data_IF_265751136840
#
_entry.id   IF_265751136840
#
_cell.length_a   1.000
_cell.length_b   1.000
_cell.length_c   1.000
_cell.angle_alpha   90.00
_cell.angle_beta   90.00
_cell.angle_gamma   90.00
#
_symmetry.space_group_name_H-M   'P 1'
#
loop_
_entity.id
_entity.type
_entity.pdbx_description
1 polymer ?
#
# COMPACT_ATOMS: atom_id res chain seq x y z
N UNK A 1 -10.35 6.66 15.93
CA UNK A 1 -10.87 5.92 14.69
C UNK A 1 -11.04 7.11 14.14
N UNK A 2 -10.80 6.42 13.17
CA UNK A 2 -11.34 6.96 11.17
C UNK A 2 -12.34 7.69 11.49
N UNK A 3 -12.71 9.22 10.46
CA UNK A 3 -14.16 9.78 10.76
C UNK A 3 -14.52 8.91 9.48
N UNK A 4 -14.21 8.52 8.28
CA UNK A 4 -14.45 7.30 7.28
C UNK A 4 -15.28 5.91 7.68
N UNK A 5 -14.74 5.91 9.05
CA UNK A 5 -15.38 4.60 9.53
C UNK A 5 -16.25 4.64 10.28
N UNK A 6 -16.79 5.61 11.32
CA UNK A 6 -17.98 5.82 11.68
C UNK A 6 -18.77 6.34 10.75
N UNK A 7 -18.49 7.00 9.15
CA UNK A 7 -19.90 7.15 8.28
C UNK A 7 -20.01 5.87 7.56
N UNK A 8 -18.79 4.77 7.49
CA UNK A 8 -19.14 3.48 6.91
C UNK A 8 -20.23 2.37 7.61
N UNK A 9 -19.88 3.10 8.50
CA UNK A 9 -20.94 2.06 9.87
C UNK A 9 -21.93 2.52 10.20
N UNK A 10 -22.56 3.51 9.82
CA UNK A 10 -23.70 3.87 10.27
C UNK A 10 -24.09 4.63 8.67
N UNK A 11 -24.37 3.66 7.31
CA UNK A 11 -24.70 4.27 6.47
C UNK A 11 -25.74 3.56 6.41
N UNK A 12 -26.55 2.18 7.23
CA UNK A 12 -27.86 1.78 7.38
C UNK A 12 -28.55 3.00 7.61
N UNK A 13 -28.30 3.78 8.66
CA UNK A 13 -29.37 4.66 9.04
C UNK A 13 -29.06 6.18 8.50
N UNK A 14 -28.32 6.78 8.69
CA UNK A 14 -28.01 8.05 7.90
C UNK A 14 -27.33 8.27 6.47
N UNK A 15 -27.71 9.15 5.89
CA UNK A 15 -26.91 10.05 4.49
C UNK A 15 -25.42 10.35 4.98
N UNK A 16 -24.60 9.84 3.91
CA UNK A 16 -22.99 9.98 3.43
C UNK A 16 -23.11 11.95 3.97
N UNK A 17 -24.03 12.15 3.19
CA UNK A 17 -23.70 14.29 3.48
C UNK A 17 -24.20 14.69 4.43
N UNK A 18 -25.62 13.91 5.33
CA UNK A 18 -25.43 14.12 6.58
C UNK A 18 -24.71 14.15 7.66
N UNK A 19 -23.96 12.92 7.59
CA UNK A 19 -22.58 12.66 8.81
C UNK A 19 -21.23 13.30 8.36
N UNK A 20 -21.22 14.00 6.68
CA UNK A 20 -20.35 14.69 6.21
C UNK A 20 -20.53 16.14 7.07
N UNK A 21 -21.85 16.51 7.48
CA UNK A 21 -21.65 17.84 7.97
C UNK A 21 -21.53 17.96 9.25
N UNK A 22 -21.83 16.76 10.21
CA UNK A 22 -21.78 16.40 11.17
C UNK A 22 -20.21 16.50 11.98
N UNK A 23 -19.89 15.55 11.03
CA UNK A 23 -18.16 15.19 11.25
C UNK A 23 -17.13 16.71 10.93
N UNK A 24 -18.10 17.43 10.38
CA UNK A 24 -17.44 18.57 9.86
C UNK A 24 -16.05 17.99 8.48
N UNK A 25 -16.80 17.44 7.90
CA UNK A 25 -16.07 16.62 6.74
C UNK A 25 -16.58 16.71 5.22
N UNK A 26 -15.87 17.43 4.19
CA UNK A 26 -16.24 17.58 3.06
C UNK A 26 -16.49 16.48 2.07
N UNK A 27 -17.93 16.44 1.40
CA UNK A 27 -18.15 15.26 0.61
C UNK A 27 -16.81 14.16 -0.17
N UNK A 28 -16.42 15.82 -0.99
CA UNK A 28 -15.23 15.24 -1.90
C UNK A 28 -13.74 14.47 -1.56
N UNK A 29 -14.12 15.34 0.08
CA UNK A 29 -12.51 14.03 0.53
C UNK A 29 -13.10 12.88 0.91
N UNK A 30 -14.57 12.71 1.24
CA UNK A 30 -14.77 11.43 1.49
C UNK A 30 -14.50 10.23 0.55
N UNK A 31 -15.11 10.42 -0.39
CA UNK A 31 -15.59 10.25 -1.94
C UNK A 31 -14.11 9.51 -2.51
N UNK A 32 -13.18 10.90 -2.13
CA UNK A 32 -11.84 10.88 -2.99
C UNK A 32 -11.22 9.58 -2.00
N UNK A 33 -11.15 9.91 -0.48
CA UNK A 33 -10.51 8.82 -0.02
C UNK A 33 -11.17 7.01 0.21
N UNK A 34 -12.05 7.41 0.46
CA UNK A 34 -12.51 6.07 0.25
C UNK A 34 -12.68 4.97 -1.47
N UNK A 35 -12.65 6.31 -2.44
CA UNK A 35 -11.63 5.22 -3.68
C UNK A 35 -10.22 4.99 -3.78
N UNK A 36 -9.39 6.04 -2.83
CA UNK A 36 -8.08 5.78 -3.17
C UNK A 36 -8.12 4.68 -2.53
N UNK A 37 -8.75 3.94 -0.86
CA UNK A 37 -8.68 2.87 -0.66
C UNK A 37 -9.34 1.88 -1.52
N UNK A 38 -9.81 2.13 -2.05
CA UNK A 38 -10.97 0.57 -2.52
C UNK A 38 -10.17 0.31 -4.22
N UNK A 39 -9.26 1.07 -4.62
CA UNK A 39 -8.24 1.11 -5.68
C UNK A 39 -6.84 0.60 -5.25
N UNK A 40 -6.37 0.56 -3.82
CA UNK A 40 -5.48 0.05 -3.28
C UNK A 40 -5.50 -1.42 -3.10
N UNK A 41 -6.97 -1.85 -2.08
CA UNK A 41 -7.05 -3.10 -2.17
C UNK A 41 -7.39 -4.24 -3.02
N UNK A 42 -7.66 -3.60 -4.34
CA UNK A 42 -8.03 -4.27 -5.44
C UNK A 42 -6.51 -4.80 -5.81
N UNK A 43 -5.35 -4.05 -5.85
CA UNK A 43 -4.30 -4.24 -6.24
C UNK A 43 -3.30 -5.08 -4.87
N UNK A 44 -3.49 -5.01 -3.60
CA UNK A 44 -3.19 -5.37 -2.50
C UNK A 44 -2.70 -7.42 -2.68
N UNK A 45 -3.78 -7.73 -3.17
CA UNK A 45 -3.65 -9.53 -3.71
C UNK A 45 -3.01 -9.95 -4.89
N UNK A 46 -3.36 -8.97 -6.02
CA UNK A 46 -2.16 -9.62 -7.19
C UNK A 46 -1.14 -9.06 -7.22
N UNK A 47 -0.10 -7.81 -6.23
CA UNK A 47 0.72 -7.42 -6.18
C UNK A 47 1.33 -8.86 -4.95
N UNK A 48 0.59 -9.42 -3.89
CA UNK A 48 0.97 -10.19 -3.08
C UNK A 48 1.42 -11.44 -3.69
N UNK A 49 0.77 -11.71 -4.56
CA UNK A 49 0.37 -12.64 -5.29
C UNK A 49 2.47 -13.28 -6.58
N UNK A 50 2.51 -12.13 -7.08
CA UNK A 50 3.05 -11.88 -7.73
C UNK A 50 4.38 -12.06 -7.23
N UNK A 51 4.98 -11.13 -6.21
CA UNK A 51 5.51 -11.33 -5.01
C UNK A 51 5.90 -12.55 -4.91
N UNK A 52 5.14 -13.32 -4.39
CA UNK A 52 5.10 -15.30 -3.80
C UNK A 52 5.62 -15.92 -4.72
N UNK A 53 4.71 -15.32 -6.33
CA UNK A 53 5.61 -16.61 -7.20
C UNK A 53 7.07 -16.15 -7.55
N UNK A 54 7.15 -14.77 -7.86
CA UNK A 54 8.43 -14.45 -7.87
C UNK A 54 9.64 -14.65 -6.82
N UNK A 55 9.17 -16.09 -5.65
CA UNK A 55 10.28 -15.92 -4.74
C UNK A 55 10.34 -15.11 -3.81
N UNK A 56 10.35 -14.08 -3.57
CA UNK A 56 10.46 -12.47 -3.16
C UNK A 56 11.35 -11.79 -3.64
N UNK A 57 11.67 -12.03 -5.13
CA UNK A 57 13.07 -11.41 -5.74
C UNK A 57 12.12 -10.11 -6.62
N UNK A 58 10.63 -9.88 -7.03
CA UNK A 58 10.90 -8.86 -7.56
C UNK A 58 10.05 -8.29 -6.61
N UNK A 59 11.10 -6.34 -7.33
CA UNK A 59 10.35 -5.32 -6.81
C UNK A 59 9.75 -4.95 -7.92
N UNK A 60 9.21 -3.45 -7.42
CA UNK A 60 8.23 -2.58 -8.55
C UNK A 60 8.07 -2.99 -9.59
N UNK A 61 9.45 -2.43 -10.44
CA UNK A 61 9.40 -2.43 -11.95
C UNK A 61 9.05 -4.28 -12.58
N UNK A 62 9.54 -5.25 -11.76
CA UNK A 62 9.05 -6.47 -12.12
C UNK A 62 7.81 -6.69 -12.08
N UNK A 63 6.99 -6.43 -10.80
CA UNK A 63 5.50 -6.53 -10.54
C UNK A 63 5.00 -5.71 -11.73
N UNK A 64 5.12 -4.89 -12.02
CA UNK A 64 4.41 -3.35 -12.62
C UNK A 64 4.28 -4.46 -14.52
N UNK A 65 5.19 -5.34 -14.46
CA UNK A 65 5.31 -6.12 -15.87
C UNK A 65 4.51 -7.12 -15.83
N UNK A 66 4.26 -7.53 -15.00
CA UNK A 66 3.23 -8.81 -14.57
C UNK A 66 2.10 -8.24 -14.38
N UNK A 67 2.49 -7.23 -13.52
CA UNK A 67 0.71 -6.78 -13.79
C UNK A 67 0.19 -6.16 -15.00
N UNK A 68 0.77 -5.52 -16.12
CA UNK A 68 0.41 -5.10 -16.88
C UNK A 68 -0.17 -6.76 -18.24
N UNK A 69 0.32 -7.83 -17.45
CA UNK A 69 0.24 -8.50 -19.24
C UNK A 69 -1.40 -9.56 -18.27
N UNK A 70 -1.84 -9.15 -16.27
CA UNK A 70 -2.82 -9.37 -16.35
C UNK A 70 -4.00 -8.12 -16.46
N UNK A 71 -3.70 -7.31 -17.23
CA UNK A 71 -4.45 -6.40 -17.71
C UNK A 71 -4.71 -5.06 -16.77
N UNK A 72 -3.72 -5.18 -15.94
CA UNK A 72 -3.73 -3.74 -14.72
C UNK A 72 -3.36 -2.69 -15.26
N UNK A 73 -3.04 -1.33 -15.50
CA UNK A 73 -2.42 -0.15 -16.02
C UNK A 73 -2.07 0.88 -14.32
N UNK A 74 -1.16 0.14 -14.26
CA UNK A 74 -0.63 0.90 -12.85
C UNK A 74 0.72 1.49 -12.91
N UNK A 75 0.60 2.47 -12.21
CA UNK A 75 1.86 3.36 -11.49
C UNK A 75 3.18 2.99 -11.12
N UNK A 76 4.13 2.39 -11.24
CA UNK A 76 5.25 1.86 -10.75
C UNK A 76 5.45 2.79 -9.59
N UNK A 77 4.81 4.20 -8.91
CA UNK A 77 5.00 4.92 -7.49
C UNK A 77 3.96 3.53 -7.01
N UNK A 78 2.72 3.65 -7.78
CA UNK A 78 1.31 3.09 -6.70
C UNK A 78 1.90 1.63 -6.70
N UNK A 79 2.70 1.01 -6.92
CA UNK A 79 2.76 -0.27 -6.22
C UNK A 79 4.03 -0.04 -5.38
N UNK A 80 5.33 0.77 -5.81
CA UNK A 80 5.57 0.63 -4.35
C UNK A 80 5.05 1.32 -2.91
N UNK A 81 4.29 2.28 -2.64
CA UNK A 81 3.68 2.61 -1.83
C UNK A 81 3.00 1.55 -1.35
N UNK A 82 2.03 0.65 -2.14
CA UNK A 82 1.40 -0.56 -1.85
C UNK A 82 2.54 -1.64 -0.96
N UNK A 83 3.81 -2.45 -2.14
CA UNK A 83 4.24 -2.77 -1.06
C UNK A 83 5.28 -2.17 -0.28
N UNK A 84 5.29 -1.46 0.03
CA UNK A 84 5.61 -0.75 1.64
C UNK A 84 4.52 -0.50 2.15
N UNK A 85 3.55 -0.21 2.19
CA UNK A 85 2.23 -0.82 3.01
C UNK A 85 2.07 -1.77 3.47
N UNK A 86 2.39 -3.56 3.14
CA UNK A 86 2.05 -4.33 3.14
C UNK A 86 3.34 -5.00 3.70
N UNK A 87 4.49 -4.65 4.03
CA UNK A 87 5.85 -4.68 3.85
C UNK A 87 6.43 -5.82 2.86
N UNK A 88 6.39 -5.67 1.85
CA UNK A 88 7.01 -6.30 0.98
C UNK A 88 8.48 -5.84 0.88
N UNK A 89 9.58 -6.32 0.80
CA UNK A 89 10.57 -6.25 0.47
C UNK A 89 11.67 -7.14 -0.41
N UNK A 90 12.13 -6.79 -1.56
CA UNK A 90 13.04 -7.78 -2.53
C UNK A 90 13.96 -8.40 -1.61
N UNK A 91 14.15 -9.41 -2.10
CA UNK A 91 15.75 -10.17 -1.76
C UNK A 91 17.14 -9.20 -2.16
N UNK A 92 16.52 -8.93 -3.25
CA UNK A 92 17.84 -8.05 -3.68
C UNK A 92 17.82 -6.62 -2.49
N UNK A 93 17.17 -6.00 -2.09
CA UNK A 93 16.82 -5.29 -1.10
C UNK A 93 17.27 -5.60 0.24
N UNK A 94 16.86 -6.82 0.23
CA UNK A 94 17.36 -7.64 1.79
C UNK A 94 18.73 -7.43 1.77
N UNK A 95 19.15 -7.88 0.95
CA UNK A 95 20.56 -8.15 0.49
C UNK A 95 21.64 -6.86 0.81
N UNK A 96 21.06 -5.60 -0.25
CA UNK A 96 21.64 -4.86 0.04
C UNK A 96 21.82 -3.85 1.61
N UNK A 97 20.57 -3.98 2.21
CA UNK A 97 19.70 -3.20 3.59
C UNK A 97 20.70 -4.42 4.67
N UNK A 98 20.97 -5.68 4.62
CA UNK A 98 21.89 -6.50 5.05
C UNK A 98 23.47 -6.02 5.12
N UNK A 99 23.95 -5.80 4.13
CA UNK A 99 25.36 -5.01 3.95
C UNK A 99 25.36 -4.12 4.64
N UNK A 100 24.31 -3.01 4.57
CA UNK A 100 24.47 -1.48 5.65
C UNK A 100 24.19 -2.04 6.79
N UNK A 101 23.85 -3.02 7.84
CA UNK A 101 23.65 -3.49 8.95
C UNK A 101 24.43 -4.03 9.06
N UNK A 102 25.58 -4.65 8.76
CA UNK A 102 26.93 -5.60 8.95
C UNK A 102 27.57 -4.17 9.47
N UNK A 103 28.10 -3.29 8.77
CA UNK A 103 28.47 -2.05 8.61
C UNK A 103 29.00 -1.15 9.21
N UNK A 104 27.32 -1.03 10.19
CA UNK A 104 26.55 0.09 11.28
C UNK A 104 26.52 -0.73 12.60
N UNK A 105 26.79 -2.05 12.71
CA UNK A 105 27.11 -3.11 13.54
C UNK A 105 28.55 -3.17 14.23
N UNK A 106 29.49 -3.24 13.36
CA UNK A 106 31.24 -2.85 13.87
C UNK A 106 31.86 -2.02 13.90
N UNK A 107 31.03 -0.62 13.34
CA UNK A 107 30.91 0.31 13.91
C UNK A 107 30.50 1.14 15.25
N UNK A 108 29.63 0.00 16.02
CA UNK A 108 29.64 0.47 17.20
C UNK A 108 30.21 -0.46 18.31
N UNK A 109 31.10 -1.41 17.57
CA UNK A 109 31.75 -2.78 18.49
C UNK A 109 33.06 -1.56 18.37
N UNK A 110 33.52 -0.84 17.86
CA UNK A 110 34.75 0.11 17.35
C UNK A 110 35.11 1.63 18.37
N UNK A 111 34.33 1.86 18.47
CA UNK A 111 34.14 2.90 19.59
C UNK A 111 33.89 2.40 21.23
#
# INVERSE_FOLDING_TARGET
MAKENVIKNNLYKYSVSAMCKVLQLSRSTYYYEAKQKESENILEAPIMKIFKDSRSNYGARKIKIELEKEGYQVSGRKISRIMRASGLISKYLLHSLNLMLINVMNLKFLI
#
